data_IF_613883665321
#
_entry.id   IF_613883665321
#
_cell.length_a   1.000
_cell.length_b   1.000
_cell.length_c   1.000
_cell.angle_alpha   90.00
_cell.angle_beta   90.00
_cell.angle_gamma   90.00
#
_symmetry.space_group_name_H-M   'P 1'
#
loop_
_entity.id
_entity.type
_entity.pdbx_description
1 polymer ?
#
# COMPACT_ATOMS: atom_id res chain seq x y z
N UNK A 1 -0.96 -26.67 -28.46
CA UNK A 1 0.58 -26.67 -27.17
C UNK A 1 1.28 -25.28 -26.79
N UNK A 2 0.64 -24.03 -27.35
CA UNK A 2 0.69 -22.75 -27.18
C UNK A 2 -0.18 -22.00 -25.72
N UNK A 3 -1.02 -22.64 -25.07
CA UNK A 3 -2.17 -22.01 -24.29
C UNK A 3 -1.96 -22.48 -22.89
N UNK A 4 -0.98 -23.61 -22.57
CA UNK A 4 -0.62 -23.99 -21.56
C UNK A 4 0.35 -23.11 -20.71
N UNK A 5 1.70 -22.50 -21.53
CA UNK A 5 2.38 -21.60 -21.49
C UNK A 5 2.33 -20.58 -20.51
N UNK A 6 1.17 -19.34 -21.03
CA UNK A 6 0.76 -18.35 -20.48
C UNK A 6 0.32 -17.99 -18.62
N UNK A 7 -0.72 -19.50 -18.66
CA UNK A 7 -1.43 -19.68 -17.57
C UNK A 7 0.16 -19.50 -15.83
N UNK A 8 1.44 -20.78 -16.64
CA UNK A 8 2.37 -20.98 -15.69
C UNK A 8 3.01 -19.54 -15.59
N UNK A 9 2.93 -18.94 -16.58
CA UNK A 9 4.00 -17.62 -16.72
C UNK A 9 3.11 -16.72 -14.99
N UNK A 10 1.81 -16.37 -15.27
CA UNK A 10 1.23 -15.94 -14.39
C UNK A 10 1.01 -16.40 -13.26
N UNK A 11 0.98 -17.81 -13.14
CA UNK A 11 0.84 -18.42 -12.00
C UNK A 11 2.46 -18.51 -11.03
N UNK A 12 3.60 -18.11 -11.26
CA UNK A 12 5.25 -17.84 -11.54
C UNK A 12 5.12 -16.56 -10.73
N UNK A 13 4.49 -15.63 -11.64
CA UNK A 13 4.61 -14.14 -11.33
C UNK A 13 3.83 -13.85 -10.12
N UNK A 14 2.63 -14.02 -10.02
CA UNK A 14 1.79 -14.64 -8.66
C UNK A 14 2.26 -15.27 -7.38
N UNK A 15 2.86 -15.92 -7.26
CA UNK A 15 4.01 -16.77 -6.30
C UNK A 15 4.59 -16.20 -6.11
N UNK A 16 5.93 -15.75 -6.54
CA UNK A 16 6.57 -14.30 -6.38
C UNK A 16 6.38 -13.73 -6.09
N UNK A 17 5.15 -12.52 -5.91
CA UNK A 17 4.43 -11.41 -5.28
C UNK A 17 4.13 -11.72 -3.62
N UNK A 18 3.47 -12.77 -3.76
CA UNK A 18 3.40 -13.10 -2.84
C UNK A 18 4.05 -14.25 -2.07
N UNK A 19 5.20 -14.24 -1.22
CA UNK A 19 5.78 -15.66 -0.61
C UNK A 19 5.54 -15.74 0.86
N UNK A 20 4.40 -15.21 1.42
CA UNK A 20 3.78 -15.81 2.22
C UNK A 20 2.21 -16.33 2.08
N UNK A 21 1.91 -16.55 1.15
CA UNK A 21 0.41 -17.16 0.25
C UNK A 21 0.75 -18.20 0.04
N UNK A 22 2.11 -18.78 -0.62
CA UNK A 22 2.55 -20.01 -1.78
C UNK A 22 2.10 -20.95 -0.79
N UNK A 23 2.63 -21.01 0.51
CA UNK A 23 2.02 -22.44 1.08
C UNK A 23 0.16 -22.68 0.99
N UNK A 24 -0.37 -21.26 1.45
CA UNK A 24 -1.78 -21.45 1.68
C UNK A 24 -2.17 -22.26 -0.19
N UNK A 25 -2.48 -21.52 -1.46
CA UNK A 25 -2.31 -22.14 -2.13
C UNK A 25 -1.94 -23.48 -2.67
N UNK A 26 -1.24 -23.86 -2.28
CA UNK A 26 0.06 -25.44 -2.29
C UNK A 26 -1.13 -26.67 -1.80
N UNK A 27 -1.31 -26.11 -0.72
CA UNK A 27 -2.51 -26.82 0.19
C UNK A 27 -3.53 -27.00 -0.26
N UNK A 28 -3.96 -25.39 -0.87
CA UNK A 28 -5.67 -25.95 -1.65
C UNK A 28 -5.59 -26.46 -2.73
N UNK A 29 -4.59 -26.51 -3.84
CA UNK A 29 -4.48 -26.87 -4.75
C UNK A 29 -4.15 -28.86 -4.63
N UNK A 30 -3.64 -29.27 -3.69
CA UNK A 30 -3.39 -30.54 -3.22
C UNK A 30 -4.86 -31.19 -2.96
N UNK A 31 -5.66 -30.40 -2.09
CA UNK A 31 -6.65 -30.98 -1.74
C UNK A 31 -7.80 -31.02 -2.51
N UNK A 32 -7.93 -30.15 -3.75
CA UNK A 32 -9.12 -30.26 -4.81
C UNK A 32 -8.32 -31.36 -5.72
N UNK A 33 -7.12 -31.91 -5.95
CA UNK A 33 -6.98 -32.94 -6.70
C UNK A 33 -6.82 -34.19 -6.20
N UNK A 34 -7.18 -34.31 -4.78
CA UNK A 34 -7.80 -35.57 -3.24
C UNK A 34 -8.96 -35.66 -3.77
N UNK A 35 -9.65 -34.91 -3.82
CA UNK A 35 -11.37 -34.73 -3.45
C UNK A 35 -11.40 -35.14 -5.10
N UNK A 36 -11.02 -34.34 -6.39
CA UNK A 36 -11.50 -34.87 -7.64
C UNK A 36 -11.03 -36.49 -8.00
N UNK A 37 -10.02 -37.32 -7.42
CA UNK A 37 -9.82 -38.73 -7.38
C UNK A 37 -10.70 -39.00 -6.77
N UNK A 38 -11.16 -38.93 -5.61
CA UNK A 38 -12.13 -39.38 -4.57
C UNK A 38 -13.51 -39.74 -5.40
N UNK A 39 -14.14 -38.50 -6.13
CA UNK A 39 -15.32 -38.64 -7.08
C UNK A 39 -15.16 -39.41 -7.84
N UNK A 40 -13.86 -39.50 -9.18
CA UNK A 40 -13.86 -39.90 -9.60
C UNK A 40 -14.21 -41.63 -9.65
N UNK A 41 -13.42 -41.98 -8.29
CA UNK A 41 -13.43 -43.23 -7.89
C UNK A 41 -15.22 -43.79 -7.35
N UNK A 42 -15.92 -43.09 -7.13
CA UNK A 42 -17.26 -43.24 -6.56
C UNK A 42 -18.16 -43.22 -7.79
N UNK A 43 -17.91 -42.39 -8.80
CA UNK A 43 -18.47 -41.98 -10.09
C UNK A 43 -18.76 -44.02 -10.94
N UNK A 44 -17.93 -44.90 -10.14
CA UNK A 44 -17.67 -46.35 -10.59
C UNK A 44 -18.36 -47.46 -10.14
N UNK A 45 -19.08 -46.89 -8.91
CA UNK A 45 -19.33 -47.77 -7.73
C UNK A 45 -20.62 -47.77 -7.78
N UNK A 46 -21.36 -47.49 -8.52
CA UNK A 46 -22.92 -46.81 -8.29
C UNK A 46 -23.47 -46.53 -6.83
N UNK A 47 -22.71 -46.39 -6.52
CA UNK A 47 -23.03 -45.16 -4.87
C UNK A 47 -24.04 -43.92 -5.35
N UNK A 48 -25.14 -43.35 -6.25
CA UNK A 48 -26.09 -41.92 -6.06
C UNK A 48 -26.00 -41.51 -5.32
N UNK A 49 -26.25 -41.89 -3.93
CA UNK A 49 -26.37 -41.30 -2.74
C UNK A 49 -25.26 -40.39 -2.30
N UNK A 50 -24.12 -41.06 -2.31
CA UNK A 50 -23.24 -41.38 -1.78
C UNK A 50 -22.58 -39.56 -2.33
N UNK A 51 -22.01 -39.99 -3.97
CA UNK A 51 -21.53 -39.04 -4.65
C UNK A 51 -22.57 -37.74 -4.61
N UNK A 52 -24.07 -37.58 -4.14
CA UNK A 52 -24.44 -36.21 -4.07
C UNK A 52 -24.27 -35.81 -2.39
N UNK A 53 -23.87 -36.58 -1.54
CA UNK A 53 -23.48 -36.31 -0.80
C UNK A 53 -21.94 -35.39 -0.49
N UNK A 54 -21.07 -35.96 -1.33
CA UNK A 54 -19.87 -35.58 -1.10
C UNK A 54 -20.13 -34.19 -2.47
N UNK A 55 -20.57 -34.26 -3.57
CA UNK A 55 -21.12 -33.09 -4.10
C UNK A 55 -21.82 -31.88 -3.25
N UNK A 56 -22.55 -32.20 -2.72
CA UNK A 56 -22.82 -31.27 -1.60
C UNK A 56 -22.00 -31.05 -0.26
N UNK A 57 -21.51 -32.01 -0.03
CA UNK A 57 -19.71 -31.19 1.13
C UNK A 57 -18.88 -30.35 0.15
N UNK A 58 -18.62 -30.87 -0.84
CA UNK A 58 -17.61 -29.85 -1.73
C UNK A 58 -18.45 -28.44 -1.98
N UNK A 59 -19.34 -28.41 -2.21
CA UNK A 59 -19.97 -27.17 -2.61
C UNK A 59 -20.04 -26.30 -1.34
N UNK A 60 -19.98 -26.89 -0.09
CA UNK A 60 -20.54 -26.24 1.26
C UNK A 60 -18.71 -25.71 1.05
N UNK A 61 -17.56 -26.79 1.18
CA UNK A 61 -16.36 -26.63 1.23
C UNK A 61 -15.91 -25.37 0.59
N UNK A 62 -16.39 -25.30 -0.79
CA UNK A 62 -15.85 -24.40 -1.55
C UNK A 62 -16.60 -23.10 -1.15
N UNK A 63 -17.68 -23.18 -1.04
CA UNK A 63 -18.34 -21.63 -0.26
C UNK A 63 -17.78 -21.09 1.31
N UNK A 64 -17.38 -22.27 1.63
CA UNK A 64 -16.12 -21.44 3.07
C UNK A 64 -15.22 -20.92 2.76
N UNK A 65 -14.43 -21.49 1.83
CA UNK A 65 -12.97 -21.09 0.88
C UNK A 65 -13.04 -19.50 0.26
N UNK A 66 -14.57 -19.61 -0.98
CA UNK A 66 -14.51 -18.34 -1.06
C UNK A 66 -14.85 -16.97 0.29
N UNK A 67 -15.82 -17.62 1.23
CA UNK A 67 -16.47 -16.73 2.39
C UNK A 67 -14.89 -16.04 3.16
N UNK A 68 -13.70 -17.29 3.16
CA UNK A 68 -12.60 -16.91 4.04
C UNK A 68 -11.66 -15.87 2.75
N UNK A 69 -11.74 -16.29 1.66
CA UNK A 69 -10.78 -15.21 0.68
C UNK A 69 -11.80 -14.30 0.61
N UNK A 70 -12.66 -14.17 0.66
CA UNK A 70 -13.55 -12.72 0.38
C UNK A 70 -12.99 -12.00 2.15
N UNK A 71 -12.99 -12.40 2.83
CA UNK A 71 -13.44 -12.12 4.60
C UNK A 71 -11.86 -11.26 4.93
N UNK A 72 -10.79 -12.46 3.91
CA UNK A 72 -9.28 -11.61 4.25
C UNK A 72 -8.87 -11.18 3.03
N UNK A 73 -9.81 -10.81 1.33
CA UNK A 73 -9.64 -10.19 0.81
C UNK A 73 -10.29 -8.46 1.42
N UNK A 74 -11.21 -8.74 2.25
CA UNK A 74 -11.80 -7.12 2.61
C UNK A 74 -10.80 -6.99 3.68
N UNK A 75 -10.14 -7.89 4.02
CA UNK A 75 -8.90 -7.35 5.09
C UNK A 75 -7.64 -6.89 4.31
N UNK A 76 -7.98 -6.00 3.19
CA UNK A 76 -6.75 -5.54 2.51
C UNK A 76 -7.47 -4.01 2.56
N UNK A 77 -8.42 -3.92 3.13
CA UNK A 77 -9.42 -2.42 3.06
C UNK A 77 -8.82 -1.99 4.37
N UNK A 78 -7.68 -1.73 5.06
CA UNK A 78 -7.05 -1.19 5.90
C UNK A 78 -6.50 -0.13 5.67
N UNK A 79 -6.75 0.25 4.33
CA UNK A 79 -6.88 1.78 3.96
C UNK A 79 -8.45 2.20 3.71
N UNK A 80 -9.03 2.50 5.35
CA UNK A 80 -9.55 3.42 5.07
C UNK A 80 -9.37 5.31 4.92
N UNK A 81 -9.50 5.37 3.59
CA UNK A 81 -10.97 6.16 3.45
C UNK A 81 -11.24 6.97 4.92
N UNK A 82 -10.26 7.92 4.94
CA UNK A 82 -10.51 9.31 4.86
C UNK A 82 -10.75 9.67 3.69
N UNK A 83 -12.04 9.61 2.89
CA UNK A 83 -12.52 9.53 1.82
C UNK A 83 -14.03 9.88 1.88
N UNK A 84 -14.78 11.07 1.49
CA UNK A 84 -15.63 11.51 1.67
C UNK A 84 -16.02 12.09 3.01
N UNK A 85 -15.77 13.72 3.52
CA UNK A 85 -16.06 14.86 2.52
C UNK A 85 -14.63 15.73 2.47
N UNK A 86 -14.24 15.59 1.53
CA UNK A 86 -13.32 16.69 0.80
C UNK A 86 -13.75 17.06 -0.46
N UNK A 87 -14.87 17.55 -0.37
CA UNK A 87 -15.69 19.24 -0.72
C UNK A 87 -14.84 19.32 -1.99
N UNK A 88 -15.20 19.23 -3.15
CA UNK A 88 -14.49 19.55 -4.66
C UNK A 88 -14.14 20.86 -4.35
N UNK A 89 -14.97 22.03 -3.59
CA UNK A 89 -14.59 23.25 -3.37
C UNK A 89 -13.86 23.82 -2.61
N UNK A 90 -12.39 22.75 -2.11
CA UNK A 90 -11.63 23.72 -1.65
C UNK A 90 -10.01 23.38 -2.30
N UNK A 91 -10.33 23.09 -3.17
CA UNK A 91 -9.13 22.55 -4.61
C UNK A 91 -8.10 24.30 -4.80
N UNK A 92 -8.75 24.89 -4.56
CA UNK A 92 -7.89 26.93 -4.94
C UNK A 92 -7.29 27.17 -3.42
N UNK A 93 -7.49 26.57 -2.27
CA UNK A 93 -6.78 27.47 -1.20
C UNK A 93 -5.88 26.78 -0.30
N UNK A 94 -5.78 25.97 -0.48
CA UNK A 94 -4.98 24.20 0.08
C UNK A 94 -3.58 24.47 -0.33
N UNK A 95 -2.65 24.26 0.25
CA UNK A 95 -1.15 23.40 -0.45
C UNK A 95 -1.18 22.08 -0.58
N UNK A 96 -0.30 21.64 -2.16
CA UNK A 96 -0.13 20.24 -1.92
C UNK A 96 0.94 19.80 -1.36
N UNK A 97 1.34 18.33 -1.40
CA UNK A 97 2.85 17.63 -1.07
C UNK A 97 2.30 16.63 -1.94
N UNK A 98 3.80 16.25 -3.00
CA UNK A 98 2.87 15.43 -4.12
C UNK A 98 4.83 14.81 -4.23
N UNK A 99 4.54 13.27 -3.37
CA UNK A 99 5.96 12.55 -3.98
C UNK A 99 6.11 12.27 -5.60
N UNK A 100 7.44 12.35 -5.53
CA UNK A 100 7.66 12.41 -7.11
C UNK A 100 8.33 10.98 -7.31
N UNK A 101 9.21 10.21 -6.22
CA UNK A 101 9.89 8.73 -5.95
C UNK A 101 9.69 8.12 -4.82
N UNK A 102 9.81 6.72 -5.05
CA UNK A 102 9.65 6.22 -3.78
C UNK A 102 8.47 5.41 -3.76
N UNK A 103 8.03 5.02 -1.93
CA UNK A 103 6.93 4.78 -1.84
C UNK A 103 5.77 5.28 -2.16
N UNK A 104 5.78 6.73 -2.23
CA UNK A 104 4.96 7.75 -2.50
C UNK A 104 4.63 8.34 -3.81
N UNK A 105 5.68 7.71 -4.55
CA UNK A 105 5.62 8.78 -6.17
C UNK A 105 3.97 8.36 -6.64
N UNK A 106 3.90 9.43 -7.21
CA UNK A 106 2.32 10.31 -7.57
C UNK A 106 1.42 10.00 -6.30
N UNK A 107 1.66 10.20 -5.31
CA UNK A 107 0.67 10.39 -4.04
C UNK A 107 0.72 12.27 -3.77
N UNK A 108 -0.70 12.24 -3.41
CA UNK A 108 -0.74 13.79 -2.93
C UNK A 108 -1.48 13.75 -1.63
N UNK A 109 -0.83 14.69 -1.12
CA UNK A 109 -0.85 14.71 0.44
C UNK A 109 -1.45 16.49 0.44
N UNK A 110 -2.66 16.80 0.82
CA UNK A 110 -3.28 18.04 0.49
C UNK A 110 -2.93 18.27 2.00
N UNK A 111 -2.49 19.74 2.30
CA UNK A 111 -2.62 20.39 3.42
C UNK A 111 -2.93 21.37 3.65
N UNK A 112 -4.22 21.45 4.43
CA UNK A 112 -4.71 22.78 5.03
C UNK A 112 -3.98 24.49 5.30
N UNK A 113 -4.76 24.95 5.01
CA UNK A 113 -4.27 26.28 5.55
C UNK A 113 -4.01 26.20 6.86
N UNK A 114 -2.61 26.78 7.25
CA UNK A 114 -1.64 27.23 8.10
C UNK A 114 -1.37 25.25 9.06
N UNK A 115 -2.05 24.30 8.55
CA UNK A 115 -2.06 22.69 8.82
C UNK A 115 -0.11 22.40 8.45
N UNK A 116 0.18 21.24 9.34
CA UNK A 116 1.20 21.06 9.45
C UNK A 116 1.34 19.63 9.15
N UNK A 117 1.81 19.02 8.23
CA UNK A 117 2.06 17.46 7.69
C UNK A 117 3.40 16.75 8.50
N UNK A 118 3.97 16.09 9.42
CA UNK A 118 4.97 15.61 9.62
C UNK A 118 4.97 14.06 9.03
N UNK A 119 6.12 13.90 8.35
CA UNK A 119 6.61 12.85 7.77
C UNK A 119 7.81 11.87 8.79
N UNK A 120 7.44 10.70 8.33
CA UNK A 120 8.52 9.74 9.26
C UNK A 120 7.90 8.19 9.43
N UNK A 121 8.56 7.97 10.24
CA UNK A 121 8.26 6.45 10.75
C UNK A 121 7.49 6.21 11.38
N UNK A 122 7.42 7.22 12.51
CA UNK A 122 6.13 7.18 13.85
C UNK A 122 4.85 7.05 13.99
N UNK A 123 3.93 6.28 14.08
CA UNK A 123 2.38 5.82 13.81
C UNK A 123 1.99 6.91 14.65
N UNK A 124 2.49 7.49 15.72
CA UNK A 124 1.39 8.36 16.90
C UNK A 124 1.76 9.73 16.06
N UNK A 125 2.97 9.71 15.45
CA UNK A 125 2.94 11.43 15.25
C UNK A 125 3.38 11.74 13.94
N UNK A 126 3.35 11.29 12.91
CA UNK A 126 3.36 11.40 11.46
C UNK A 126 1.86 11.16 11.05
N UNK A 127 1.86 12.23 9.68
CA UNK A 127 0.56 11.87 9.16
C UNK A 127 1.24 10.93 7.95
N UNK A 128 2.19 11.42 7.58
CA UNK A 128 2.84 10.16 6.19
C UNK A 128 3.68 9.63 6.69
N UNK A 129 3.25 7.98 6.84
CA UNK A 129 4.16 7.47 7.08
C UNK A 129 5.32 5.78 6.35
N UNK A 130 6.41 6.42 6.71
CA UNK A 130 7.16 5.26 5.92
C UNK A 130 7.19 4.03 6.55
N UNK A 131 7.91 2.75 5.59
CA UNK A 131 8.09 1.60 6.27
C UNK A 131 8.59 1.78 7.57
N UNK A 132 8.67 0.79 8.73
CA UNK A 132 9.39 0.49 9.69
C UNK A 132 11.30 0.39 9.59
N UNK A 133 11.27 -0.38 8.18
CA UNK A 133 12.85 -0.95 8.08
C UNK A 133 13.17 -0.02 6.85
N UNK A 134 12.41 1.60 6.40
CA UNK A 134 13.35 2.57 6.00
C UNK A 134 14.77 3.16 6.94
N UNK A 135 15.61 2.86 5.89
CA UNK A 135 17.14 2.95 7.16
C UNK A 135 17.18 4.12 7.41
N UNK A 136 17.33 5.34 6.40
CA UNK A 136 17.32 7.06 6.39
C UNK A 136 16.67 7.55 6.30
N UNK A 137 15.22 7.05 6.69
CA UNK A 137 14.10 7.75 7.46
C UNK A 137 13.87 7.89 9.14
N UNK A 138 13.90 8.82 9.21
CA UNK A 138 13.77 9.27 10.96
C UNK A 138 12.40 9.18 11.44
N UNK A 139 12.10 8.68 12.74
CA UNK A 139 10.73 8.34 13.58
C UNK A 139 9.52 9.36 13.26
N UNK A 140 10.36 10.31 13.03
CA UNK A 140 10.00 12.15 12.65
C UNK A 140 11.15 13.16 11.89
N UNK A 141 10.87 12.62 10.62
CA UNK A 141 11.82 12.99 9.51
C UNK A 141 12.41 14.91 9.52
N UNK A 142 10.90 14.97 9.06
CA UNK A 142 10.47 16.36 8.57
C UNK A 142 9.02 16.61 8.68
N UNK A 143 8.97 17.68 8.95
CA UNK A 143 7.36 18.68 8.63
C UNK A 143 7.51 19.43 7.68
N UNK A 144 6.31 19.66 6.64
CA UNK A 144 6.23 20.71 5.95
C UNK A 144 4.77 21.37 6.42
N UNK A 145 4.40 22.74 6.45
CA UNK A 145 3.42 23.96 6.77
C UNK A 145 2.94 24.48 5.85
N UNK A 146 1.85 24.47 5.26
CA UNK A 146 1.68 25.04 4.23
C UNK A 146 0.70 26.95 4.50
N UNK A 147 1.56 28.06 4.60
CA UNK A 147 1.09 29.34 4.86
C UNK A 147 -0.10 30.06 3.52
N UNK A 148 -1.45 29.67 4.27
CA UNK A 148 -2.37 30.17 2.95
C UNK A 148 -2.20 31.77 2.76
N UNK A 149 -1.61 33.00 4.00
CA UNK A 149 -1.31 34.42 3.51
C UNK A 149 -0.23 34.63 2.87
N UNK A 150 0.54 33.90 3.04
CA UNK A 150 2.29 33.99 2.25
C UNK A 150 1.99 32.76 0.78
N UNK A 151 1.16 31.89 0.96
CA UNK A 151 1.16 30.97 -0.11
C UNK A 151 2.64 30.55 -0.24
N UNK A 152 3.24 30.47 0.66
CA UNK A 152 4.39 29.67 0.78
C UNK A 152 4.00 28.36 1.46
N UNK A 153 5.37 27.60 1.20
CA UNK A 153 5.77 26.31 2.59
C UNK A 153 6.64 26.64 3.57
N UNK A 154 6.70 26.18 4.57
CA UNK A 154 7.80 26.01 5.93
C UNK A 154 8.04 24.55 6.11
N UNK A 155 9.47 24.64 5.87
CA UNK A 155 9.63 22.72 6.06
C UNK A 155 10.62 22.42 7.42
N UNK A 156 10.68 22.20 7.83
CA UNK A 156 11.25 21.95 9.13
C UNK A 156 11.69 20.28 9.13
N UNK A 157 13.54 20.19 9.65
CA UNK A 157 14.24 19.05 9.79
C UNK A 157 14.20 18.52 10.91
N UNK A 158 13.74 17.36 11.13
CA UNK A 158 14.29 16.71 12.39
C UNK A 158 15.00 15.04 12.65
N UNK A 159 15.76 15.02 11.64
CA UNK A 159 15.72 13.88 10.98
C UNK A 159 17.27 14.04 10.96
N UNK A 160 17.72 12.36 11.05
CA UNK A 160 19.38 12.26 11.07
C UNK A 160 20.46 12.23 10.14
N UNK A 161 19.66 11.60 9.48
CA UNK A 161 20.31 11.69 7.89
C UNK A 161 20.30 12.73 6.87
N UNK A 162 19.24 13.75 7.24
CA UNK A 162 18.87 15.21 6.96
C UNK A 162 17.84 15.18 5.53
N UNK A 163 17.12 16.38 5.66
CA UNK A 163 16.19 16.76 4.42
C UNK A 163 16.93 17.66 3.65
N UNK A 164 17.07 17.85 1.84
CA UNK A 164 17.80 18.23 1.34
C UNK A 164 16.41 18.87 0.07
N UNK A 165 17.13 19.88 -0.50
CA UNK A 165 16.44 20.20 -1.63
C UNK A 165 16.55 20.16 -3.12
N UNK A 166 16.34 20.22 -3.86
CA UNK A 166 16.43 19.53 -5.33
C UNK A 166 18.11 20.27 -5.75
N UNK A 167 18.70 21.22 -5.24
CA UNK A 167 20.11 21.20 -5.72
C UNK A 167 21.16 20.62 -4.78
N UNK A 168 20.51 19.90 -4.11
CA UNK A 168 21.68 18.61 -2.98
C UNK A 168 21.53 19.30 -1.91
N UNK A 169 21.34 21.13 -1.47
CA UNK A 169 21.70 21.37 -0.52
C UNK A 169 20.50 20.67 0.97
N UNK A 170 21.37 20.61 1.99
CA UNK A 170 21.01 20.15 3.23
C UNK A 170 20.14 21.60 4.02
N UNK A 171 19.03 20.94 4.48
CA UNK A 171 18.61 22.06 5.11
C UNK A 171 19.76 21.72 6.73
N UNK A 172 18.92 23.04 7.26
CA UNK A 172 19.70 22.93 8.79
C UNK A 172 19.06 22.09 9.93
N UNK A 173 19.81 21.03 10.70
CA UNK A 173 18.51 20.61 11.23
C UNK A 173 18.18 20.76 12.63
N UNK A 174 16.78 20.84 12.70
CA UNK A 174 15.70 21.58 13.74
C UNK A 174 15.49 22.84 13.20
N UNK A 175 16.09 23.20 12.33
CA UNK A 175 15.79 24.78 11.38
C UNK A 175 14.21 24.58 10.46
N UNK A 176 13.47 25.59 10.43
CA UNK A 176 12.73 26.36 9.60
C UNK A 176 13.08 27.10 8.48
N UNK A 177 13.04 26.46 7.22
CA UNK A 177 13.21 26.96 6.10
C UNK A 177 12.03 27.27 5.24
N UNK A 178 11.60 28.19 4.41
CA UNK A 178 10.53 28.92 4.04
C UNK A 178 10.57 28.32 2.34
N UNK A 179 9.93 27.31 1.52
CA UNK A 179 10.13 27.40 0.42
C UNK A 179 8.83 27.99 -0.79
N UNK A 180 9.13 28.56 -1.96
CA UNK A 180 8.01 28.86 -2.96
C UNK A 180 7.11 27.23 -2.85
N UNK A 181 5.92 27.90 -3.93
CA UNK A 181 5.39 26.47 -4.68
C UNK A 181 6.42 26.01 -5.71
N UNK A 182 6.21 24.76 -6.44
CA UNK A 182 6.88 23.96 -7.10
C UNK A 182 8.42 23.71 -6.75
N UNK A 183 8.66 23.56 -5.36
CA UNK A 183 9.84 23.55 -4.38
C UNK A 183 9.71 22.08 -4.24
N UNK A 184 10.77 21.31 -4.77
CA UNK A 184 11.44 19.88 -4.81
C UNK A 184 12.24 19.85 -3.44
N UNK A 185 11.64 18.66 -2.81
CA UNK A 185 12.90 18.06 -1.36
C UNK A 185 13.04 16.79 -1.52
N UNK A 186 13.64 16.49 -0.80
CA UNK A 186 14.34 14.74 -0.76
C UNK A 186 14.31 14.83 0.72
N UNK A 187 14.27 13.44 1.12
CA UNK A 187 14.10 12.93 2.68
C UNK A 187 15.15 11.29 2.94
N UNK A 188 16.72 12.12 3.69
CA UNK A 188 17.68 11.33 3.25
C UNK A 188 18.30 10.65 2.09
N UNK A 189 17.80 10.72 1.37
CA UNK A 189 17.96 10.20 0.08
C UNK A 189 17.41 10.43 -1.09
N UNK A 190 17.58 10.52 -2.26
CA UNK A 190 16.72 10.60 -3.94
C UNK A 190 15.86 10.01 -4.02
N UNK A 191 15.91 8.85 -3.46
CA UNK A 191 14.94 7.57 -3.54
C UNK A 191 13.49 8.17 -2.58
N UNK A 192 13.42 9.24 -2.16
CA UNK A 192 12.47 10.01 -1.70
C UNK A 192 12.11 11.20 -1.95
N UNK A 193 11.97 11.69 -2.38
CA UNK A 193 11.46 13.07 -3.70
C UNK A 193 10.05 13.29 -3.22
N UNK A 194 9.62 14.67 -2.98
CA UNK A 194 8.84 14.85 -2.37
C UNK A 194 8.52 16.82 -3.42
N UNK A 195 7.34 16.99 -3.99
CA UNK A 195 7.49 18.63 -4.67
C UNK A 195 6.13 19.22 -3.68
N UNK A 196 6.24 20.58 -3.51
CA UNK A 196 5.64 21.56 -2.52
C UNK A 196 4.79 22.46 -3.92
N UNK A 197 3.37 21.98 -4.47
CA UNK A 197 3.03 21.84 -4.93
C UNK A 197 1.70 23.23 -4.33
#
# INVERSE_FOLDING_TARGET
IGLLTLNQITMLALIRSYPKMAHAIALASGLLLVLFTVTIRSFLGGHMILDLLILGSCLLFVALVVHTILTLAHKQNGVDVAKNVVDETQSKASGQVIGLTGMFQDAVFAVGPDQEIVFGRDVQRCQVLFDQTCPRISRRHCSVRYHKASGRYSVRDYSKYGTFTQDGRRLLPNSTVSFPRDTVIYLGSAENMFRLA
#
